data_IF_638576516612
#
_entry.id   IF_638576516612
#
_cell.length_a   1.000
_cell.length_b   1.000
_cell.length_c   1.000
_cell.angle_alpha   90.00
_cell.angle_beta   90.00
_cell.angle_gamma   90.00
#
_symmetry.space_group_name_H-M   'P 1'
#
loop_
_entity.id
_entity.type
_entity.pdbx_description
1 polymer ?
#
# COMPACT_ATOMS: atom_id res chain seq x y z
N UNK A 1 5.00 -13.04 -15.16
CA UNK A 1 5.12 -12.67 -13.52
C UNK A 1 6.35 -11.93 -13.41
N UNK A 2 6.50 -10.79 -12.82
CA UNK A 2 7.93 -9.66 -12.49
C UNK A 2 8.79 -10.80 -11.17
N UNK A 3 9.79 -10.37 -11.31
CA UNK A 3 10.61 -11.40 -10.45
C UNK A 3 10.27 -10.46 -9.18
N UNK A 4 10.22 -9.37 -9.11
CA UNK A 4 10.16 -7.98 -7.99
C UNK A 4 8.93 -7.60 -7.52
N UNK A 5 7.96 -8.75 -7.70
CA UNK A 5 6.58 -8.31 -6.77
C UNK A 5 6.41 -9.04 -5.81
N UNK A 6 5.83 -8.03 -4.73
CA UNK A 6 5.78 -8.84 -3.66
C UNK A 6 4.62 -9.18 -3.22
N UNK A 7 4.27 -10.16 -2.61
CA UNK A 7 3.09 -10.89 -2.10
C UNK A 7 3.05 -11.12 -0.66
N UNK A 8 2.37 -10.42 0.17
CA UNK A 8 2.15 -11.40 1.67
C UNK A 8 1.21 -11.69 1.99
N UNK A 9 0.78 -12.73 2.65
CA UNK A 9 -0.32 -13.37 3.16
C UNK A 9 -0.07 -13.59 4.54
N UNK A 10 -1.65 -12.53 4.83
CA UNK A 10 -1.88 -12.71 6.55
C UNK A 10 -2.93 -13.61 6.81
N UNK A 11 -2.85 -14.41 7.48
CA UNK A 11 -3.38 -15.95 7.73
C UNK A 11 -4.27 -15.91 9.45
N UNK A 12 -4.89 -16.10 10.28
CA UNK A 12 -5.35 -15.90 11.56
C UNK A 12 -6.74 -16.14 11.73
N UNK A 13 -7.01 -16.30 13.53
CA UNK A 13 -8.68 -16.41 13.59
C UNK A 13 -9.39 -14.85 13.87
N UNK A 14 -10.26 -14.74 14.07
CA UNK A 14 -11.27 -14.00 14.10
C UNK A 14 -10.98 -12.62 15.14
N UNK A 15 -10.66 -11.39 14.89
CA UNK A 15 -10.22 -10.53 15.92
C UNK A 15 -8.79 -10.37 16.44
N UNK A 16 -8.21 -11.15 15.29
CA UNK A 16 -6.54 -11.31 15.82
C UNK A 16 -5.73 -9.89 15.44
N UNK A 17 -6.46 -8.74 14.40
CA UNK A 17 -5.78 -7.66 14.12
C UNK A 17 -5.74 -7.23 12.48
N UNK A 18 -5.80 -8.96 11.89
CA UNK A 18 -5.05 -8.77 10.91
C UNK A 18 -5.22 -7.80 10.03
N UNK A 19 -7.02 -7.38 9.96
CA UNK A 19 -7.26 -6.07 8.86
C UNK A 19 -6.74 -4.75 9.11
N UNK A 20 -6.55 -4.33 10.62
CA UNK A 20 -5.80 -3.32 10.51
C UNK A 20 -4.28 -3.24 10.05
N UNK A 21 -3.58 -4.71 10.71
CA UNK A 21 -2.43 -5.08 10.43
C UNK A 21 -1.81 -4.97 9.21
N UNK A 22 -2.64 -5.44 8.19
CA UNK A 22 -2.77 -6.02 6.73
C UNK A 22 -2.40 -4.42 5.83
N UNK A 23 -4.02 -3.51 6.54
CA UNK A 23 -3.34 -2.22 5.63
C UNK A 23 -2.52 -1.41 6.22
N UNK A 24 -2.19 -1.62 7.55
CA UNK A 24 -0.68 -0.90 8.29
C UNK A 24 0.35 -1.37 7.20
N UNK A 25 0.75 -2.33 6.90
CA UNK A 25 1.84 -2.80 6.16
C UNK A 25 1.27 -2.72 4.60
N UNK A 26 0.40 -2.51 3.88
CA UNK A 26 0.35 -2.16 2.83
C UNK A 26 0.15 -1.16 2.27
N UNK A 27 0.04 -0.03 3.40
CA UNK A 27 0.66 1.67 3.76
C UNK A 27 1.67 1.74 3.62
N UNK A 28 2.36 1.03 4.54
CA UNK A 28 3.94 1.21 4.68
C UNK A 28 4.69 0.67 3.34
N UNK A 29 4.41 0.00 2.84
CA UNK A 29 4.90 -0.57 1.81
C UNK A 29 4.25 -0.35 0.24
N UNK A 30 3.38 0.90 0.20
CA UNK A 30 2.68 1.11 -1.00
C UNK A 30 1.87 0.29 -1.68
N UNK A 31 1.73 -0.92 -0.78
CA UNK A 31 0.87 -2.27 -1.53
C UNK A 31 -0.45 -1.83 -1.87
N UNK A 32 -1.01 -2.72 -2.37
CA UNK A 32 -2.15 -2.86 -2.58
C UNK A 32 -2.71 -3.69 -1.32
N UNK A 33 -3.95 -4.11 -0.97
CA UNK A 33 -4.93 -4.83 -0.12
C UNK A 33 -6.37 -5.59 0.07
N UNK A 34 -5.99 -6.83 0.38
CA UNK A 34 -6.67 -7.14 0.03
C UNK A 34 -7.54 -8.03 1.23
N UNK A 35 -9.41 -7.82 1.89
CA UNK A 35 -10.04 -8.64 2.39
C UNK A 35 -10.87 -9.79 1.96
N UNK A 36 -10.23 -10.51 1.83
CA UNK A 36 -10.66 -11.69 1.50
C UNK A 36 -12.17 -12.39 1.97
N UNK A 37 -12.02 -11.80 3.34
CA UNK A 37 -13.69 -12.06 4.42
C UNK A 37 -14.75 -11.11 4.11
N UNK A 38 -14.24 -10.38 3.55
CA UNK A 38 -15.13 -9.28 2.68
C UNK A 38 -15.75 -10.20 1.32
N UNK A 39 -15.16 -9.99 0.54
CA UNK A 39 -15.66 -11.39 -0.40
C UNK A 39 -17.04 -12.55 -0.11
N UNK A 40 -16.22 -13.14 0.79
CA UNK A 40 -17.41 -14.19 1.79
C UNK A 40 -18.22 -13.48 2.20
N UNK A 41 -18.34 -12.43 2.93
CA UNK A 41 -19.64 -11.86 3.45
C UNK A 41 -20.52 -11.44 2.45
N UNK A 42 -19.84 -10.52 1.54
CA UNK A 42 -20.57 -10.19 -0.07
C UNK A 42 -21.38 -11.63 -0.55
N UNK A 43 -21.08 -12.38 -0.63
CA UNK A 43 -21.55 -13.93 -1.19
C UNK A 43 -22.85 -14.30 -0.27
N UNK A 44 -22.60 -14.07 0.97
CA UNK A 44 -23.70 -14.42 1.85
C UNK A 44 -24.41 -13.45 2.08
N UNK A 45 -24.55 -12.11 1.47
CA UNK A 45 -25.39 -10.97 2.02
C UNK A 45 -26.41 -10.93 0.41
N UNK A 46 -25.43 -11.95 -0.55
CA UNK A 46 -26.50 -11.95 -1.63
C UNK A 46 -27.13 -13.35 -1.58
N UNK A 47 -27.16 -13.90 -1.03
CA UNK A 47 -27.31 -15.43 -0.69
C UNK A 47 -28.68 -15.25 0.61
N UNK A 48 -28.52 -14.38 1.16
CA UNK A 48 -29.62 -13.76 2.41
C UNK A 48 -30.82 -12.85 1.41
N UNK A 49 -30.11 -12.17 0.85
CA UNK A 49 -31.17 -11.40 -0.11
C UNK A 49 -32.52 -11.86 -1.30
N UNK A 50 -31.67 -13.20 -1.76
CA UNK A 50 -32.08 -13.65 -3.12
C UNK A 50 -33.39 -14.73 -1.93
N UNK A 51 -33.15 -14.79 -1.09
CA UNK A 51 -34.16 -15.85 0.02
C UNK A 51 -33.65 -17.62 -0.14
N UNK A 52 -32.53 -17.50 -0.47
CA UNK A 52 -32.32 -18.62 -0.43
C UNK A 52 -32.00 -19.79 0.63
N UNK A 53 -32.07 -20.69 1.12
CA UNK A 53 -31.90 -21.77 2.07
C UNK A 53 -30.61 -21.89 2.09
N UNK A 54 -29.86 -21.39 3.36
CA UNK A 54 -28.28 -21.59 3.25
C UNK A 54 -28.08 -23.10 2.93
N UNK A 55 -28.86 -24.28 3.49
CA UNK A 55 -28.46 -25.84 3.51
C UNK A 55 -28.35 -26.20 1.71
N UNK A 56 -29.21 -25.13 0.82
CA UNK A 56 -29.05 -25.31 -0.79
C UNK A 56 -28.33 -24.81 -1.04
N UNK A 57 -26.74 -26.04 -0.82
CA UNK A 57 -25.73 -25.39 -1.63
C UNK A 57 -25.50 -25.39 -3.43
N UNK A 58 -26.86 -26.21 -4.09
CA UNK A 58 -26.89 -26.12 -5.54
C UNK A 58 -27.00 -24.80 -5.74
N UNK A 59 -28.51 -23.87 -5.50
CA UNK A 59 -28.37 -23.09 -5.79
C UNK A 59 -27.72 -21.88 -5.38
N UNK A 60 -27.13 -21.89 -4.06
CA UNK A 60 -26.11 -20.89 -3.84
C UNK A 60 -24.87 -21.03 -4.66
N UNK A 61 -24.51 -21.93 -5.11
CA UNK A 61 -23.29 -22.00 -6.23
C UNK A 61 -23.91 -21.57 -7.71
N UNK A 62 -25.09 -21.93 -7.65
CA UNK A 62 -25.43 -20.92 -9.23
C UNK A 62 -25.55 -19.82 -8.99
N UNK A 63 -25.93 -19.14 -8.02
CA UNK A 63 -25.88 -17.24 -7.33
C UNK A 63 -24.66 -17.63 -7.63
N UNK A 64 -23.34 -18.12 -7.16
CA UNK A 64 -21.99 -17.30 -7.27
C UNK A 64 -21.49 -17.26 -8.80
N UNK A 65 -22.05 -18.42 -9.23
CA UNK A 65 -21.20 -18.43 -10.80
C UNK A 65 -21.90 -17.00 -11.82
N UNK A 66 -23.45 -16.24 -11.18
CA UNK A 66 -23.89 -15.28 -12.04
C UNK A 66 -23.82 -14.20 -11.47
N UNK A 67 -23.15 -14.27 -10.23
CA UNK A 67 -23.05 -12.50 -9.83
C UNK A 67 -22.14 -12.00 -10.08
N UNK A 68 -21.91 -10.42 -9.51
CA UNK A 68 -20.57 -9.60 -10.15
C UNK A 68 -20.13 -9.27 -8.82
N UNK A 69 -19.14 -9.67 -7.76
CA UNK A 69 -18.65 -9.17 -6.36
C UNK A 69 -17.45 -7.90 -6.92
N UNK A 70 -17.48 -7.01 -6.57
CA UNK A 70 -15.77 -5.98 -6.94
C UNK A 70 -16.29 -5.76 -6.01
N UNK A 71 -14.74 -5.48 -5.39
CA UNK A 71 -14.05 -4.68 -4.02
C UNK A 71 -12.69 -3.84 -4.59
N UNK A 72 -12.65 -2.97 -3.53
CA UNK A 72 -11.71 -1.81 -3.60
C UNK A 72 -10.60 -2.81 -3.09
N UNK A 73 -9.28 -2.26 -3.70
CA UNK A 73 -7.60 -2.83 -3.24
C UNK A 73 -6.56 -2.18 -2.30
N UNK A 74 -7.22 -0.34 -2.85
CA UNK A 74 -6.73 0.19 -1.72
C UNK A 74 -6.95 0.13 -0.50
N UNK A 75 -6.10 0.41 0.53
CA UNK A 75 -6.19 0.26 1.96
C UNK A 75 -6.63 1.59 2.64
N UNK A 76 -7.23 2.49 1.70
CA UNK A 76 -7.55 3.65 2.35
C UNK A 76 -8.91 4.03 2.31
N UNK A 77 -9.08 3.30 1.07
CA UNK A 77 -10.37 3.57 0.44
C UNK A 77 -11.22 2.25 0.25
N UNK A 78 -12.14 1.94 1.11
CA UNK A 78 -12.40 0.75 1.34
C UNK A 78 -13.76 0.49 0.71
N UNK A 79 -14.59 -0.29 -0.01
CA UNK A 79 -15.86 -0.27 -0.77
C UNK A 79 -15.79 -2.00 -1.47
N UNK A 80 -16.85 -2.44 -0.98
CA UNK A 80 -17.10 -3.57 -1.95
C UNK A 80 -18.64 -3.68 -2.62
N UNK A 81 -19.08 -3.70 -3.62
CA UNK A 81 -19.80 -4.07 -4.23
C UNK A 81 -20.39 -5.89 -4.87
N UNK A 82 -22.00 -6.04 -4.71
CA UNK A 82 -22.21 -6.84 -5.27
C UNK A 82 -23.23 -6.15 -6.26
N UNK A 83 -23.41 -7.41 -8.02
CA UNK A 83 -24.38 -6.74 -8.60
C UNK A 83 -24.71 -5.38 -8.74
N UNK A 84 -23.56 -4.45 -8.68
CA UNK A 84 -23.53 -3.23 -8.69
C UNK A 84 -24.30 -2.28 -7.71
N UNK A 85 -24.51 -3.22 -6.73
CA UNK A 85 -24.66 -2.51 -5.28
C UNK A 85 -23.49 -2.15 -4.30
N UNK A 86 -23.90 -1.06 -3.98
CA UNK A 86 -22.81 -0.95 -2.45
C UNK A 86 -23.78 -1.52 -1.06
N UNK A 87 -22.40 -2.34 -1.25
CA UNK A 87 -22.72 -3.09 0.30
C UNK A 87 -22.10 -2.89 1.64
N UNK A 88 -20.59 -1.99 1.31
CA UNK A 88 -20.09 -1.46 2.25
C UNK A 88 -20.25 -1.50 3.71
N UNK A 89 -21.34 -0.89 3.85
CA UNK A 89 -21.64 -0.96 5.32
C UNK A 89 -22.30 -2.27 5.86
N UNK A 90 -23.32 -2.71 4.72
CA UNK A 90 -23.94 -4.15 5.10
C UNK A 90 -23.46 -5.35 4.99
N UNK A 91 -22.41 -5.41 4.24
CA UNK A 91 -21.33 -6.95 5.02
C UNK A 91 -21.24 -7.26 6.54
N UNK A 92 -21.10 -6.27 6.93
CA UNK A 92 -20.78 -6.18 8.28
C UNK A 92 -22.13 -6.62 9.45
N UNK A 93 -23.07 -6.29 9.08
CA UNK A 93 -24.85 -6.74 9.60
C UNK A 93 -24.39 -8.23 10.63
N UNK A 94 -25.01 -8.24 11.61
CA UNK A 94 -25.23 -9.44 12.45
C UNK A 94 -25.91 -10.64 11.41
N UNK A 95 -26.91 -10.78 10.00
CA UNK A 95 -27.52 -11.89 9.57
C UNK A 95 -26.72 -12.03 9.00
N UNK A 96 -25.34 -11.30 8.34
CA UNK A 96 -24.30 -11.79 7.28
C UNK A 96 -23.23 -12.03 8.48
N UNK A 97 -23.30 -11.88 9.32
CA UNK A 97 -21.96 -12.23 10.04
C UNK A 97 -22.19 -13.43 11.15
N UNK A 98 -23.67 -14.15 11.16
CA UNK A 98 -23.96 -15.30 11.40
C UNK A 98 -23.71 -16.27 10.58
N UNK A 99 -24.18 -16.26 9.14
CA UNK A 99 -24.62 -17.11 8.12
C UNK A 99 -22.90 -17.20 7.78
N UNK A 100 -22.11 -15.80 7.46
CA UNK A 100 -20.89 -16.17 6.10
C UNK A 100 -20.50 -17.72 6.82
N UNK A 101 -19.63 -18.20 7.83
CA UNK A 101 -19.44 -19.29 7.71
C UNK A 101 -19.63 -20.69 7.18
N UNK A 102 -21.19 -20.58 7.27
CA UNK A 102 -22.24 -21.68 6.52
C UNK A 102 -21.74 -21.48 4.77
N UNK A 103 -21.87 -20.46 4.19
CA UNK A 103 -21.87 -19.85 2.99
C UNK A 103 -20.57 -20.23 2.47
N UNK A 104 -19.42 -19.56 3.45
CA UNK A 104 -18.49 -19.62 2.76
C UNK A 104 -17.60 -21.47 3.15
N UNK A 105 -18.40 -22.33 3.85
CA UNK A 105 -18.12 -23.48 3.16
C UNK A 105 -19.01 -24.33 2.04
N UNK A 106 -19.57 -23.97 1.27
CA UNK A 106 -19.99 -24.38 0.02
C UNK A 106 -18.60 -24.11 -1.14
N UNK A 107 -18.59 -25.77 -1.46
CA UNK A 107 -17.07 -25.69 -2.56
C UNK A 107 -17.31 -24.73 -3.36
N UNK A 108 -18.30 -24.85 -4.08
CA UNK A 108 -18.38 -24.00 -5.68
C UNK A 108 -18.29 -22.62 -4.98
N UNK A 109 -18.78 -22.06 -4.11
CA UNK A 109 -18.32 -20.42 -3.73
C UNK A 109 -17.06 -20.61 -3.34
N UNK A 110 -15.97 -21.23 -2.38
CA UNK A 110 -14.75 -21.25 -2.36
C UNK A 110 -14.25 -21.07 -3.36
N UNK A 111 -14.44 -21.91 -4.84
CA UNK A 111 -13.78 -22.15 -6.07
C UNK A 111 -13.90 -20.83 -6.93
N UNK A 112 -14.99 -20.38 -6.88
CA UNK A 112 -15.06 -19.02 -7.69
C UNK A 112 -14.22 -17.84 -6.76
N UNK A 113 -14.53 -17.86 -5.69
CA UNK A 113 -13.61 -16.62 -4.27
C UNK A 113 -12.59 -16.56 -5.22
N UNK A 114 -11.72 -18.18 -4.44
CA UNK A 114 -10.41 -17.98 -4.43
C UNK A 114 -9.76 -17.67 -5.87
N UNK A 115 -10.51 -18.21 -7.10
CA UNK A 115 -10.21 -17.55 -8.38
C UNK A 115 -10.40 -16.41 -8.62
N UNK A 116 -11.43 -15.37 -7.96
CA UNK A 116 -11.58 -14.12 -7.82
C UNK A 116 -10.51 -13.30 -6.93
N UNK A 117 -9.97 -14.15 -5.62
CA UNK A 117 -8.63 -13.38 -5.01
C UNK A 117 -7.29 -13.23 -5.74
N UNK A 118 -6.78 -14.68 -6.41
CA UNK A 118 -5.62 -14.86 -7.10
C UNK A 118 -5.93 -13.73 -8.46
N UNK A 119 -6.99 -13.53 -9.19
CA UNK A 119 -7.14 -12.53 -10.09
C UNK A 119 -6.93 -11.15 -9.16
N UNK A 120 -7.44 -10.62 -8.72
CA UNK A 120 -6.62 -9.65 -7.84
C UNK A 120 -5.41 -9.64 -6.85
N UNK A 121 -4.98 -10.45 -6.49
CA UNK A 121 -3.09 -10.57 -6.79
C UNK A 121 -2.64 -10.65 -8.10
N UNK A 122 -2.90 -11.01 -8.86
CA UNK A 122 -2.25 -11.18 -10.25
C UNK A 122 -2.25 -9.56 -10.57
N UNK A 123 -3.65 -8.47 -10.43
CA UNK A 123 -3.49 -7.11 -11.38
C UNK A 123 -2.49 -6.72 -10.18
N UNK A 124 -2.67 -6.89 -8.82
CA UNK A 124 -2.19 -5.89 -8.16
C UNK A 124 -0.48 -5.64 -8.27
N UNK A 125 -0.17 -7.16 -8.38
CA UNK A 125 1.27 -7.62 -8.39
C UNK A 125 1.76 -6.66 -10.31
N UNK A 126 0.92 -6.87 -11.22
CA UNK A 126 1.54 -6.51 -12.63
C UNK A 126 0.88 -4.26 -12.58
N UNK A 127 0.47 -4.59 -11.79
CA UNK A 127 -0.21 -2.71 -11.59
C UNK A 127 0.98 -1.65 -10.57
N UNK A 128 1.09 -2.43 -9.35
CA UNK A 128 1.64 -1.49 -8.09
C UNK A 128 3.20 -2.36 -7.55
N UNK A 129 3.08 -3.27 -8.14
CA UNK A 129 4.47 -4.17 -7.88
C UNK A 129 3.76 -4.86 -6.62
N UNK A 130 3.15 -4.92 -6.12
CA UNK A 130 2.33 -6.45 -4.85
C UNK A 130 1.56 -5.75 -4.23
N UNK A 131 0.96 -6.95 -3.05
CA UNK A 131 0.05 -6.75 -2.55
C UNK A 131 0.27 -8.09 -0.89
N UNK A 132 -0.57 -7.08 -0.39
CA UNK A 132 -1.04 -7.66 1.10
C UNK A 132 -2.36 -8.40 1.49
N UNK A 133 -2.53 -9.89 1.02
CA UNK A 133 -4.05 -10.29 1.42
C UNK A 133 -4.09 -11.35 2.83
N UNK A 134 -5.62 -10.65 3.47
CA UNK A 134 -5.68 -11.46 4.53
C UNK A 134 -6.76 -12.45 4.26
N UNK A 135 -6.60 -13.86 5.30
CA UNK A 135 -7.91 -13.98 5.26
C UNK A 135 -7.85 -15.13 6.35
N UNK A 136 -8.63 -16.72 6.06
CA UNK A 136 -7.96 -17.81 7.06
C UNK A 136 -7.36 -18.93 6.60
N UNK A 137 -6.64 -19.31 5.27
CA UNK A 137 -6.22 -19.91 4.39
C UNK A 137 -5.50 -19.37 3.16
N UNK A 138 -5.33 -18.03 3.25
CA UNK A 138 -4.36 -17.52 2.19
C UNK A 138 -3.01 -18.31 1.81
N UNK A 139 -2.22 -18.43 2.63
CA UNK A 139 -1.03 -19.27 2.63
C UNK A 139 -0.76 -20.10 2.31
N UNK A 140 -2.06 -21.29 2.76
CA UNK A 140 -1.82 -22.36 2.32
C UNK A 140 -2.98 -22.79 1.11
N UNK A 141 -4.14 -21.44 0.91
CA UNK A 141 -4.75 -22.46 -0.26
C UNK A 141 -4.56 -21.32 -1.62
N UNK A 142 -4.76 -19.99 -1.17
CA UNK A 142 -5.08 -18.82 -2.21
C UNK A 142 -3.85 -18.60 -2.66
N UNK A 143 -2.79 -18.28 -2.25
CA UNK A 143 -1.55 -17.49 -2.57
C UNK A 143 -0.46 -18.58 -2.05
N UNK A 144 -0.37 -19.99 -2.14
CA UNK A 144 0.79 -20.61 -1.74
C UNK A 144 2.00 -20.34 -1.88
N UNK A 145 2.26 -19.50 -2.33
CA UNK A 145 3.63 -18.92 -2.90
C UNK A 145 4.09 -17.50 -2.77
N UNK A 146 2.97 -17.22 -1.67
CA UNK A 146 3.29 -16.05 -1.30
C UNK A 146 4.55 -15.52 -0.58
N UNK A 147 5.48 -14.83 -0.76
CA UNK A 147 6.72 -14.01 -0.54
C UNK A 147 6.97 -14.16 1.06
N UNK A 148 6.20 -13.65 1.84
CA UNK A 148 6.28 -13.90 3.14
C UNK A 148 4.50 -13.86 3.23
N UNK A 149 4.30 -15.05 4.10
CA UNK A 149 3.47 -15.77 5.34
C UNK A 149 3.51 -15.37 6.56
N UNK A 150 2.47 -15.07 7.14
CA UNK A 150 2.26 -14.71 8.49
C UNK A 150 0.98 -15.32 8.84
N UNK A 151 0.82 -15.73 9.95
CA UNK A 151 -0.05 -16.74 10.56
C UNK A 151 -0.49 -15.23 12.03
N UNK A 152 -1.18 -14.95 11.98
CA UNK A 152 -1.36 -13.78 13.05
C UNK A 152 -2.44 -14.16 14.02
N UNK A 153 -1.73 -14.40 15.69
CA UNK A 153 -2.96 -15.07 16.53
C UNK A 153 -3.12 -13.82 17.78
N UNK A 154 -3.85 -14.40 18.82
CA UNK A 154 -3.89 -13.36 19.54
C UNK A 154 -4.59 -14.33 20.52
N UNK A 155 -4.83 -14.18 22.25
CA UNK A 155 -4.91 -14.84 23.41
C UNK A 155 -6.78 -14.69 23.01
N UNK A 156 -7.70 -15.39 23.26
CA UNK A 156 -9.25 -15.67 23.69
C UNK A 156 -9.69 -14.43 23.71
N UNK A 157 -9.08 -14.16 25.63
CA UNK A 157 -9.34 -12.56 26.20
C UNK A 157 -9.49 -11.52 25.10
N UNK A 158 -7.80 -11.49 24.89
CA UNK A 158 -7.32 -9.91 23.78
C UNK A 158 -8.31 -9.78 22.74
N UNK A 159 -8.50 -11.02 21.80
CA UNK A 159 -9.39 -11.09 21.01
C UNK A 159 -10.93 -10.47 21.11
N UNK A 160 -11.73 -11.03 22.37
CA UNK A 160 -12.96 -10.79 22.66
C UNK A 160 -13.11 -9.21 22.96
N UNK A 161 -12.02 -8.84 24.06
CA UNK A 161 -12.00 -7.89 24.60
C UNK A 161 -11.80 -6.49 23.37
N UNK A 162 -10.82 -6.71 22.22
CA UNK A 162 -11.20 -5.37 20.76
C UNK A 162 -12.10 -5.78 20.40
N UNK A 163 -13.12 -7.02 19.89
CA UNK A 163 -14.12 -7.17 19.65
C UNK A 163 -15.34 -6.33 20.39
N UNK A 164 -15.31 -6.98 21.36
CA UNK A 164 -16.56 -6.12 22.95
C UNK A 164 -16.67 -4.73 23.01
N UNK A 165 -15.07 -3.89 22.81
CA UNK A 165 -14.75 -2.76 22.75
C UNK A 165 -15.53 -2.27 21.16
N UNK A 166 -14.94 -2.73 19.54
CA UNK A 166 -15.40 -2.35 18.81
C UNK A 166 -17.13 -1.95 18.18
N UNK A 167 -17.73 -3.07 18.88
CA UNK A 167 -18.64 -3.39 19.27
C UNK A 167 -19.80 -2.79 19.77
N UNK A 168 -19.39 -2.35 21.46
CA UNK A 168 -20.01 -1.72 22.15
C UNK A 168 -20.88 -2.73 22.95
N UNK A 169 -20.67 -4.08 23.12
CA UNK A 169 -21.14 -5.21 23.36
C UNK A 169 -20.38 -6.13 24.44
N UNK A 170 -21.43 -7.29 25.33
CA UNK A 170 -20.42 -7.69 26.46
C UNK A 170 -19.48 -8.73 26.02
N UNK A 171 -18.54 -8.50 26.72
CA UNK A 171 -17.14 -9.08 26.20
C UNK A 171 -17.73 -11.05 26.12
N UNK A 172 -18.38 -11.34 27.24
CA UNK A 172 -18.70 -12.99 27.74
C UNK A 172 -19.21 -13.44 26.62
N UNK A 173 -19.94 -12.62 26.00
CA UNK A 173 -20.90 -12.45 24.58
C UNK A 173 -20.24 -12.74 23.44
N UNK A 174 -19.07 -11.88 23.05
CA UNK A 174 -18.42 -12.00 21.94
C UNK A 174 -17.49 -13.14 21.78
N UNK A 175 -17.06 -13.25 22.99
CA UNK A 175 -15.88 -14.86 23.41
C UNK A 175 -16.29 -15.77 22.86
N UNK A 176 -17.84 -16.36 22.98
CA UNK A 176 -18.44 -17.80 22.74
C UNK A 176 -18.82 -17.52 21.33
N UNK A 177 -19.08 -16.40 20.60
CA UNK A 177 -19.41 -16.23 19.35
C UNK A 177 -17.95 -16.35 18.50
N UNK A 178 -16.79 -15.66 19.27
CA UNK A 178 -15.83 -16.01 18.53
C UNK A 178 -15.28 -17.51 18.71
N UNK A 179 -15.42 -18.07 19.71
CA UNK A 179 -14.77 -19.52 19.83
C UNK A 179 -15.83 -20.67 18.90
N UNK A 180 -17.17 -20.27 18.88
CA UNK A 180 -17.79 -21.16 17.90
C UNK A 180 -17.11 -20.76 16.72
N UNK A 181 -17.02 -19.41 15.86
CA UNK A 181 -16.68 -19.15 14.87
C UNK A 181 -15.31 -19.75 14.46
N UNK A 182 -14.15 -19.35 15.26
CA UNK A 182 -13.48 -20.06 15.22
C UNK A 182 -13.16 -22.10 15.30
N UNK A 183 -13.78 -22.41 15.65
CA UNK A 183 -14.31 -24.02 15.48
C UNK A 183 -15.02 -24.30 14.18
N UNK A 184 -15.95 -23.28 13.90
CA UNK A 184 -16.16 -23.68 12.48
C UNK A 184 -15.52 -23.38 11.07
N UNK A 185 -14.45 -22.13 11.20
CA UNK A 185 -13.79 -22.05 10.33
C UNK A 185 -12.63 -23.09 10.18
N UNK A 186 -11.87 -23.70 11.88
CA UNK A 186 -10.64 -24.51 11.59
C UNK A 186 -11.39 -25.48 11.55
N UNK A 187 -12.63 -26.59 11.54
CA UNK A 187 -13.21 -27.97 11.23
C UNK A 187 -13.85 -28.08 9.86
N UNK A 188 -14.04 -27.32 9.28
CA UNK A 188 -14.35 -27.43 8.02
C UNK A 188 -13.41 -28.33 7.03
N UNK A 189 -14.11 -28.70 6.13
CA UNK A 189 -13.93 -29.89 5.09
C UNK A 189 -12.80 -29.48 4.13
N UNK A 190 -13.17 -28.07 4.08
CA UNK A 190 -12.40 -27.62 2.55
C UNK A 190 -11.64 -26.24 3.07
N UNK A 191 -10.44 -26.13 2.84
CA UNK A 191 -9.71 -24.99 3.20
C UNK A 191 -9.68 -24.73 4.74
N UNK A 192 -9.65 -25.22 6.07
CA UNK A 192 -9.77 -25.29 7.33
C UNK A 192 -8.48 -23.67 7.53
N UNK A 193 -9.07 -23.11 8.65
CA UNK A 193 -7.94 -22.38 9.28
C UNK A 193 -6.98 -23.16 9.69
N UNK A 194 -5.94 -23.10 9.24
CA UNK A 194 -4.70 -23.83 10.17
C UNK A 194 -3.51 -22.63 9.11
N UNK A 195 -2.48 -22.75 10.23
CA UNK A 195 -0.67 -22.06 9.85
C UNK A 195 -0.70 -22.94 9.14
N UNK A 196 -0.26 -22.42 8.16
CA UNK A 196 0.62 -23.03 7.07
C UNK A 196 2.42 -23.31 8.19
N UNK A 197 2.90 -24.08 7.50
CA UNK A 197 4.48 -24.24 7.94
C UNK A 197 5.31 -23.50 7.86
N UNK A 198 5.14 -22.94 6.60
CA UNK A 198 6.68 -21.64 6.40
C UNK A 198 5.91 -20.61 6.96
N UNK A 199 4.54 -20.36 7.56
CA UNK A 199 4.43 -18.78 8.37
C UNK A 199 5.02 -18.97 8.93
N UNK A 200 5.49 -17.77 9.67
CA UNK A 200 5.68 -16.90 10.63
C UNK A 200 4.72 -16.45 11.82
N UNK A 201 4.63 -17.21 12.88
CA UNK A 201 3.51 -17.32 14.03
C UNK A 201 3.93 -15.49 14.73
N UNK A 202 2.96 -14.85 14.87
CA UNK A 202 2.81 -13.60 14.99
C UNK A 202 1.53 -13.98 16.53
N UNK A 203 2.59 -13.40 17.66
CA UNK A 203 0.53 -13.19 18.47
C UNK A 203 1.12 -11.82 19.20
N UNK A 204 0.27 -11.03 18.86
CA UNK A 204 -0.63 -9.47 19.01
C UNK A 204 -1.01 -9.69 20.18
N UNK A 205 -1.04 -10.31 21.51
CA UNK A 205 -1.90 -10.39 22.24
C UNK A 205 -1.37 -9.14 23.63
N UNK A 206 0.10 -8.95 23.41
CA UNK A 206 0.36 -8.06 24.29
C UNK A 206 1.10 -6.80 23.18
N UNK A 207 0.35 -6.68 21.64
CA UNK A 207 0.89 -5.62 20.63
C UNK A 207 0.25 -4.56 20.75
N UNK A 208 0.09 -3.33 20.45
CA UNK A 208 -0.01 -2.55 20.03
C UNK A 208 -0.39 -2.56 18.14
N UNK A 209 -0.86 -1.83 17.54
CA UNK A 209 -0.87 -1.64 16.08
C UNK A 209 0.39 -1.48 15.40
N UNK A 210 1.18 -0.35 15.73
CA UNK A 210 1.89 -0.08 15.10
C UNK A 210 3.15 -1.49 15.21
N UNK A 211 3.39 -1.53 16.81
CA UNK A 211 3.89 -2.96 17.37
C UNK A 211 3.99 -4.34 16.49
N UNK A 212 2.49 -4.65 15.97
CA UNK A 212 2.75 -5.81 15.16
C UNK A 212 2.16 -5.55 13.51
N UNK A 213 2.47 -4.27 13.07
CA UNK A 213 2.74 -4.02 11.84
C UNK A 213 4.18 -4.16 11.83
N UNK A 214 4.77 -3.34 12.92
CA UNK A 214 6.69 -3.46 12.65
C UNK A 214 7.33 -5.07 12.58
N UNK A 215 6.18 -5.75 13.62
CA UNK A 215 6.85 -7.01 13.60
C UNK A 215 6.72 -8.00 12.40
N UNK A 216 5.50 -7.27 11.42
CA UNK A 216 5.59 -8.10 9.95
C UNK A 216 6.62 -7.71 9.06
N UNK A 217 6.65 -6.24 9.09
CA UNK A 217 7.70 -5.51 8.18
C UNK A 217 9.22 -6.40 8.47
N UNK A 218 9.58 -6.42 10.15
CA UNK A 218 11.22 -6.69 10.13
C UNK A 218 11.07 -8.33 9.36
N UNK A 219 10.35 -8.54 8.79
CA UNK A 219 10.30 -10.49 7.99
C UNK A 219 11.22 -9.83 6.76
N UNK A 220 10.63 -8.60 6.26
CA UNK A 220 11.30 -8.07 4.99
C UNK A 220 12.82 -7.96 5.06
N UNK A 221 13.26 -7.85 6.07
CA UNK A 221 15.02 -7.68 6.54
C UNK A 221 15.23 -9.14 6.61
N UNK A 222 14.94 -10.54 7.07
CA UNK A 222 15.41 -11.71 7.13
C UNK A 222 15.17 -12.34 5.57
N UNK A 223 14.27 -11.82 4.81
CA UNK A 223 14.22 -12.47 3.41
C UNK A 223 15.25 -11.94 2.37
N UNK A 224 15.75 -10.43 2.78
CA UNK A 224 17.14 -9.84 2.19
C UNK A 224 18.49 -10.51 2.44
N UNK A 225 18.18 -11.20 3.78
CA UNK A 225 19.77 -11.90 4.70
C UNK A 225 19.36 -13.27 4.19
N UNK A 226 18.38 -13.71 3.52
CA UNK A 226 18.72 -14.82 3.07
C UNK A 226 18.88 -15.06 1.69
N UNK A 227 18.94 -14.42 1.11
CA UNK A 227 18.85 -13.90 -0.43
C UNK A 227 20.79 -13.81 -0.49
N UNK A 228 21.42 -13.15 0.65
CA UNK A 228 22.91 -12.98 0.71
C UNK A 228 23.60 -14.71 1.23
N UNK A 229 22.66 -15.01 2.41
CA UNK A 229 23.18 -16.46 2.34
C UNK A 229 23.66 -17.92 1.51
N UNK A 230 22.64 -17.08 0.64
CA UNK A 230 22.57 -18.50 -1.02
C UNK A 230 23.76 -18.02 -1.87
N UNK A 231 23.96 -16.49 -1.58
CA UNK A 231 25.41 -16.29 -2.20
C UNK A 231 26.60 -17.05 -1.85
N UNK A 232 26.54 -17.95 -1.27
CA UNK A 232 28.15 -18.41 -0.59
C UNK A 232 28.11 -19.82 -1.92
N UNK A 233 26.75 -20.00 -2.64
CA UNK A 233 26.75 -21.20 -4.04
C UNK A 233 27.01 -20.64 -4.71
N UNK A 234 27.13 -18.98 -5.14
CA UNK A 234 27.99 -18.49 -6.34
C UNK A 234 29.01 -18.44 -6.55
N UNK A 235 30.08 -19.04 -5.78
CA UNK A 235 31.15 -19.15 -5.66
C UNK A 235 31.77 -20.17 -6.41
N UNK A 236 31.26 -21.14 -6.80
CA UNK A 236 31.22 -22.15 -8.13
C UNK A 236 31.25 -21.29 -9.40
N UNK A 237 30.17 -20.32 -9.69
CA UNK A 237 30.19 -19.53 -11.21
C UNK A 237 30.39 -18.12 -11.00
N UNK A 238 31.93 -18.11 -10.14
CA UNK A 238 33.11 -17.11 -10.48
C UNK A 238 33.94 -16.90 -11.30
N UNK A 239 33.20 -16.00 -12.80
CA UNK A 239 33.77 -15.08 -13.62
C UNK A 239 32.64 -14.31 -14.11
N UNK A 240 31.49 -14.17 -13.84
CA UNK A 240 30.37 -13.42 -14.72
C UNK A 240 29.68 -12.49 -14.34
N UNK A 241 29.79 -11.55 -13.53
CA UNK A 241 29.01 -10.87 -12.61
C UNK A 241 30.11 -9.86 -11.91
N UNK A 242 30.74 -9.24 -12.09
CA UNK A 242 31.51 -7.70 -11.40
C UNK A 242 30.48 -7.01 -11.96
N UNK A 243 29.11 -6.96 -10.91
CA UNK A 243 27.97 -5.80 -10.70
C UNK A 243 28.84 -4.96 -8.92
N UNK A 244 29.01 -4.27 -9.24
CA UNK A 244 29.56 -3.34 -7.26
C UNK A 244 27.84 -3.63 -6.75
N UNK A 245 27.61 -4.38 -5.42
CA UNK A 245 26.75 -4.19 -4.44
C UNK A 245 26.22 -2.76 -4.57
N UNK A 246 26.27 -1.56 -4.86
CA UNK A 246 25.90 -0.47 -4.62
C UNK A 246 24.88 0.21 -5.10
N UNK A 247 23.53 -0.70 -5.76
CA UNK A 247 22.69 -0.15 -6.86
C UNK A 247 21.36 -1.07 -5.99
N UNK A 248 21.08 -0.82 -4.80
CA UNK A 248 19.60 0.44 -4.52
C UNK A 248 20.24 1.58 -4.17
N UNK A 249 19.49 1.97 -6.13
CA UNK A 249 19.48 3.38 -5.95
C UNK A 249 18.20 3.89 -4.97
N UNK A 250 18.43 5.05 -3.99
CA UNK A 250 17.81 5.71 -3.07
C UNK A 250 16.95 6.38 -4.03
N UNK A 251 15.34 6.78 -3.60
CA UNK A 251 14.77 7.08 -4.73
C UNK A 251 15.14 8.25 -4.99
N UNK A 252 15.11 9.15 -5.94
CA UNK A 252 15.35 10.45 -6.02
C UNK A 252 13.83 11.33 -6.85
N UNK A 253 13.78 12.54 -5.72
CA UNK A 253 12.87 13.38 -5.77
C UNK A 253 13.79 14.76 -6.12
N UNK A 254 13.28 14.84 -7.31
CA UNK A 254 13.89 16.24 -7.84
C UNK A 254 12.44 17.92 -7.60
N UNK A 255 12.83 19.01 -6.78
CA UNK A 255 12.37 19.45 -6.44
C UNK A 255 12.15 20.96 -8.10
N UNK A 256 11.30 21.35 -8.11
CA UNK A 256 11.15 21.81 -9.31
C UNK A 256 10.36 23.27 -9.36
N UNK A 257 10.16 24.54 -9.83
CA UNK A 257 10.07 25.23 -10.19
C UNK A 257 10.37 26.56 -10.21
N UNK A 258 9.40 27.74 -10.56
CA UNK A 258 9.99 29.29 -10.74
C UNK A 258 11.10 29.48 -9.76
N UNK A 259 12.27 30.57 -10.21
CA UNK A 259 13.16 31.16 -8.64
C UNK A 259 11.89 31.95 -7.97
N UNK A 260 12.32 31.90 -6.78
CA UNK A 260 11.68 32.44 -5.77
C UNK A 260 10.41 31.79 -5.50
N UNK A 261 9.76 30.56 -5.84
CA UNK A 261 8.73 29.94 -5.70
C UNK A 261 9.08 29.67 -3.85
N UNK A 262 9.90 29.35 -3.14
CA UNK A 262 10.15 28.81 -2.42
C UNK A 262 10.73 27.51 -2.13
N UNK A 263 11.26 26.87 -3.04
CA UNK A 263 12.19 25.77 -3.24
C UNK A 263 12.85 25.38 -2.34
N UNK A 264 14.07 26.16 -1.81
CA UNK A 264 15.24 26.00 -0.80
C UNK A 264 14.76 26.07 0.62
N UNK A 265 13.45 26.66 1.13
CA UNK A 265 13.02 26.80 1.98
C UNK A 265 12.28 25.78 2.40
N UNK A 266 11.80 24.79 1.13
CA UNK A 266 10.59 23.26 0.97
C UNK A 266 12.12 22.65 1.62
N UNK A 267 12.83 22.34 0.76
CA UNK A 267 14.30 21.61 0.77
C UNK A 267 14.59 21.46 2.26
N UNK A 268 14.80 22.87 3.20
CA UNK A 268 15.65 23.70 4.28
C UNK A 268 14.62 23.10 5.25
N UNK A 269 13.14 22.92 5.21
CA UNK A 269 12.55 22.18 6.03
C UNK A 269 11.99 20.81 6.18
N UNK A 270 12.18 20.25 4.80
CA UNK A 270 12.56 18.38 4.73
C UNK A 270 14.12 18.43 5.33
N UNK A 271 15.03 18.93 5.69
CA UNK A 271 16.28 18.65 5.76
C UNK A 271 16.34 19.09 7.54
N UNK A 272 15.95 20.39 7.99
CA UNK A 272 16.16 20.80 9.37
C UNK A 272 15.14 19.49 10.19
N UNK A 273 14.64 18.65 9.88
CA UNK A 273 14.36 17.89 10.63
C UNK A 273 14.87 16.30 11.24
N UNK A 274 16.10 16.35 10.59
CA UNK A 274 17.34 15.38 11.33
C UNK A 274 18.49 14.99 10.13
N UNK A 275 19.34 15.18 10.72
CA UNK A 275 21.31 15.34 10.05
C UNK A 275 21.33 15.39 8.44
N UNK A 276 21.54 16.80 8.20
CA UNK A 276 21.57 16.59 6.55
C UNK A 276 23.29 16.46 6.19
N UNK A 277 23.40 15.16 5.63
CA UNK A 277 24.82 15.20 4.88
C UNK A 277 25.02 15.70 3.55
N UNK A 278 26.30 16.26 3.65
CA UNK A 278 26.22 16.99 1.93
C UNK A 278 27.12 16.00 1.65
N UNK A 279 26.80 14.91 0.87
CA UNK A 279 28.04 14.76 -0.19
C UNK A 279 27.97 14.92 -1.70
N UNK A 280 29.54 15.91 -1.65
CA UNK A 280 30.35 15.99 -2.79
C UNK A 280 30.93 15.08 -3.42
N UNK A 281 30.18 14.46 -3.80
CA UNK A 281 29.94 13.31 -5.35
C UNK A 281 31.55 13.56 -6.29
N UNK A 282 32.88 13.11 -6.06
CA UNK A 282 33.85 13.42 -6.85
C UNK A 282 33.46 13.26 -8.26
N UNK A 283 32.88 13.85 -9.48
CA UNK A 283 33.06 13.07 -10.97
C UNK A 283 32.18 14.03 -11.75
N UNK A 284 31.05 14.42 -10.96
CA UNK A 284 29.41 15.09 -11.32
C UNK A 284 30.01 16.39 -11.76
N UNK A 285 30.06 17.51 -12.31
CA UNK A 285 30.01 18.50 -13.21
C UNK A 285 29.27 19.28 -11.89
N UNK A 286 29.79 20.46 -11.75
CA UNK A 286 29.96 21.39 -10.35
C UNK A 286 28.48 22.42 -10.12
N UNK A 287 27.58 21.94 -10.75
CA UNK A 287 26.15 22.63 -10.87
C UNK A 287 24.99 21.89 -10.44
N UNK A 288 25.18 20.72 -9.43
CA UNK A 288 23.62 20.39 -8.51
C UNK A 288 24.20 20.35 -7.30
N UNK A 289 22.97 20.12 -6.44
CA UNK A 289 23.43 20.38 -5.03
C UNK A 289 22.11 18.99 -4.69
N UNK A 290 22.82 17.99 -4.12
CA UNK A 290 21.96 16.55 -4.08
C UNK A 290 22.04 16.59 -2.36
N UNK A 291 20.79 16.38 -1.61
CA UNK A 291 20.70 16.17 -0.50
C UNK A 291 20.14 14.66 -0.36
N UNK A 292 21.13 13.98 0.62
CA UNK A 292 20.53 12.85 1.35
C UNK A 292 19.22 13.64 2.30
N UNK A 293 17.96 12.68 2.58
CA UNK A 293 17.22 12.82 2.98
C UNK A 293 16.24 11.79 3.49
N UNK A 294 16.04 12.02 5.27
CA UNK A 294 15.25 10.70 5.68
C UNK A 294 13.21 11.45 5.91
N UNK A 295 12.78 10.81 5.66
CA UNK A 295 11.07 11.25 6.23
C UNK A 295 10.79 9.79 6.38
N UNK A 296 10.14 9.91 7.67
CA UNK A 296 9.04 8.81 8.25
C UNK A 296 9.96 7.07 8.07
N UNK A 297 11.08 7.38 8.08
CA UNK A 297 11.85 5.55 7.78
C UNK A 297 12.13 5.25 6.20
N UNK A 298 11.76 6.22 5.61
CA UNK A 298 12.56 6.25 3.87
C UNK A 298 13.45 6.90 3.77
N UNK A 299 14.92 6.70 3.19
CA UNK A 299 15.96 7.73 2.72
C UNK A 299 15.59 7.41 1.36
N UNK A 300 16.06 9.07 1.18
CA UNK A 300 15.82 9.49 -0.29
C UNK A 300 16.92 10.69 -0.43
N UNK A 301 17.10 10.79 -2.05
CA UNK A 301 18.21 11.68 -2.46
C UNK A 301 17.07 13.10 -3.07
N UNK A 302 17.22 13.98 -2.27
CA UNK A 302 16.34 15.73 -3.28
C UNK A 302 17.61 15.82 -4.21
N UNK A 303 17.22 16.23 -5.10
CA UNK A 303 17.51 17.15 -6.42
C UNK A 303 16.94 18.64 -6.14
N UNK A 304 17.66 19.17 -5.36
CA UNK A 304 17.31 20.79 -5.73
C UNK A 304 18.30 21.76 -6.89
N UNK A 305 16.73 22.25 -7.94
CA UNK A 305 17.45 22.83 -8.87
C UNK A 305 17.32 24.33 -8.66
N UNK A 306 17.40 25.08 -6.94
CA UNK A 306 17.43 26.06 -6.47
C UNK A 306 18.46 27.02 -6.62
N UNK A 307 19.54 26.25 -6.65
CA UNK A 307 20.93 26.95 -6.11
C UNK A 307 21.31 27.88 -7.04
N UNK A 308 21.08 28.52 -7.94
CA UNK A 308 22.30 29.20 -8.92
C UNK A 308 21.13 30.83 -9.00
N UNK A 309 21.48 31.33 -8.00
CA UNK A 309 20.80 33.01 -8.09
C UNK A 309 22.03 34.16 -8.18
N UNK A 310 22.96 33.69 -10.03
CA UNK A 310 23.61 35.02 -9.82
C UNK A 310 23.77 34.64 -11.48
N UNK A 311 23.55 35.33 -12.36
CA UNK A 311 23.35 36.31 -13.08
C UNK A 311 22.15 36.46 -14.32
N UNK A 312 21.46 37.72 -14.63
CA UNK A 312 20.52 37.77 -14.86
C UNK A 312 20.24 38.12 -16.43
N UNK A 313 21.12 37.33 -17.18
CA UNK A 313 20.99 37.67 -18.86
C UNK A 313 21.43 36.02 -19.23
N UNK A 314 20.44 35.13 -19.24
CA UNK A 314 20.37 33.94 -19.79
C UNK A 314 19.53 33.17 -19.39
N UNK A 315 18.56 33.29 -18.24
CA UNK A 315 17.76 32.87 -17.15
C UNK A 315 16.82 31.33 -17.39
N UNK A 316 16.32 31.59 -18.72
CA UNK A 316 15.41 30.70 -19.14
C UNK A 316 15.29 29.53 -20.23
N UNK A 317 17.00 29.77 -20.45
CA UNK A 317 17.79 28.23 -21.14
C UNK A 317 18.36 27.32 -20.56
N UNK A 318 19.14 27.92 -19.15
CA UNK A 318 19.53 27.29 -18.23
C UNK A 318 18.61 26.94 -17.29
N UNK A 319 17.51 27.11 -17.05
CA UNK A 319 16.71 26.55 -15.44
C UNK A 319 16.01 25.08 -16.22
N UNK A 320 15.38 25.35 -18.04
CA UNK A 320 14.82 24.18 -18.69
C UNK A 320 16.42 23.61 -18.69
N UNK A 321 16.88 23.45 -19.12
CA UNK A 321 18.49 22.67 -19.06
C UNK A 321 18.56 21.85 -17.77
N UNK A 322 18.60 22.78 -16.55
CA UNK A 322 18.38 21.94 -15.21
C UNK A 322 17.55 20.91 -14.56
N UNK A 323 16.30 21.43 -15.03
CA UNK A 323 14.84 21.01 -14.72
C UNK A 323 14.86 19.65 -15.65
N UNK A 324 15.14 19.56 -16.92
CA UNK A 324 15.55 18.60 -18.06
C UNK A 324 16.66 17.40 -17.70
N UNK A 325 17.46 17.58 -17.30
CA UNK A 325 18.41 16.95 -16.43
C UNK A 325 17.89 15.82 -14.87
N UNK A 326 17.42 17.00 -14.40
CA UNK A 326 16.69 16.62 -12.33
C UNK A 326 15.46 15.61 -12.87
N UNK A 327 14.88 15.65 -14.14
CA UNK A 327 13.48 14.99 -14.78
C UNK A 327 14.21 13.81 -14.86
N UNK A 328 15.22 13.67 -15.70
CA UNK A 328 15.76 12.38 -16.22
C UNK A 328 16.38 11.47 -15.16
N UNK A 329 16.18 11.66 -13.83
CA UNK A 329 17.05 11.32 -12.67
C UNK A 329 16.57 11.17 -11.81
N UNK A 330 14.92 11.93 -11.71
CA UNK A 330 13.95 11.65 -10.71
C UNK A 330 13.21 10.50 -10.94
N UNK A 331 12.75 9.88 -9.72
CA UNK A 331 11.82 8.89 -9.68
C UNK A 331 10.26 9.62 -9.15
N UNK A 332 10.00 11.06 -8.53
CA UNK A 332 9.49 11.79 -8.74
C UNK A 332 9.57 13.43 -8.59
N UNK A 333 8.82 14.20 -9.59
CA UNK A 333 8.78 15.64 -9.44
C UNK A 333 7.71 15.91 -8.84
N UNK A 334 8.43 17.44 -7.53
CA UNK A 334 7.49 17.91 -6.65
C UNK A 334 7.70 19.16 -7.44
N UNK A 335 6.75 19.86 -7.71
CA UNK A 335 6.20 20.94 -8.52
C UNK A 335 5.78 22.04 -7.98
N UNK A 336 7.29 23.09 -7.04
CA UNK A 336 6.65 24.04 -6.48
C UNK A 336 6.26 25.35 -7.33
N UNK A 337 4.72 25.86 -6.80
CA UNK A 337 4.18 26.82 -7.43
C UNK A 337 4.03 28.18 -6.31
N UNK A 338 3.82 29.23 -6.60
CA UNK A 338 3.62 30.41 -6.30
C UNK A 338 2.29 30.75 -6.33
N UNK A 339 1.36 30.24 -4.67
CA UNK A 339 -0.13 30.49 -4.60
C UNK A 339 -0.57 32.10 -5.15
N UNK A 340 0.49 32.77 -4.63
CA UNK A 340 -0.44 34.25 -4.78
C UNK A 340 0.17 34.76 -6.27
N UNK A 341 0.70 33.89 -7.29
CA UNK A 341 0.79 34.62 -8.58
C UNK A 341 -0.34 33.47 -9.43
N UNK A 342 -0.24 32.72 -8.97
CA UNK A 342 -1.03 31.40 -9.94
C UNK A 342 -0.40 30.13 -11.18
N UNK A 343 -1.11 29.70 -11.46
CA UNK A 343 -0.19 28.89 -12.20
C UNK A 343 -0.06 29.92 -13.86
N UNK A 344 1.73 29.65 -14.68
CA UNK A 344 2.25 30.59 -15.49
C UNK A 344 2.21 29.36 -16.50
N UNK A 345 3.22 30.14 -17.61
CA UNK A 345 3.53 28.98 -18.80
C UNK A 345 4.53 28.19 -18.64
N UNK A 346 5.29 28.94 -17.57
CA UNK A 346 6.81 28.30 -17.20
C UNK A 346 6.46 26.80 -16.44
N UNK A 347 5.30 27.36 -15.07
CA UNK A 347 4.78 26.21 -14.52
C UNK A 347 4.18 25.04 -15.69
N UNK A 348 3.22 25.49 -16.35
CA UNK A 348 3.24 24.20 -18.24
C UNK A 348 4.09 23.73 -18.17
N UNK A 349 5.15 24.38 -18.64
CA UNK A 349 6.28 24.00 -19.89
C UNK A 349 7.19 22.64 -18.39
N UNK A 350 6.94 22.73 -17.18
CA UNK A 350 7.61 21.90 -15.97
C UNK A 350 7.00 20.79 -16.20
N UNK A 351 5.48 20.84 -16.01
CA UNK A 351 4.39 19.64 -16.06
C UNK A 351 4.16 18.89 -17.29
N UNK A 352 4.23 19.89 -18.55
CA UNK A 352 4.80 18.66 -20.04
C UNK A 352 6.10 18.06 -19.60
N UNK A 353 7.26 18.96 -19.82
CA UNK A 353 8.74 17.70 -19.43
C UNK A 353 8.51 16.79 -18.21
N UNK A 354 7.59 16.73 -16.99
CA UNK A 354 7.96 15.35 -16.32
C UNK A 354 6.51 14.33 -17.13
N UNK A 355 5.16 14.72 -17.77
CA UNK A 355 5.03 14.07 -18.37
C UNK A 355 5.58 13.44 -19.41
N UNK A 356 6.59 14.27 -20.16
CA UNK A 356 6.81 13.21 -21.49
C UNK A 356 8.10 12.50 -20.57
N UNK A 357 8.53 12.54 -19.69
CA UNK A 357 9.37 11.98 -19.31
C UNK A 357 9.16 10.61 -18.11
N UNK A 358 8.02 10.60 -18.12
CA UNK A 358 6.59 9.72 -17.28
C UNK A 358 7.07 9.92 -16.06
N UNK A 359 7.13 11.26 -15.09
CA UNK A 359 7.58 10.93 -13.91
C UNK A 359 6.17 11.52 -13.31
N UNK A 360 5.98 11.12 -11.80
CA UNK A 360 4.91 11.09 -11.11
C UNK A 360 5.40 13.06 -10.78
N UNK A 361 3.59 13.81 -10.54
CA UNK A 361 4.40 14.94 -10.47
C UNK A 361 3.41 14.58 -8.76
N UNK A 362 4.04 15.49 -7.79
CA UNK A 362 3.54 15.65 -6.55
C UNK A 362 3.58 17.87 -6.96
N UNK A 363 2.13 18.05 -7.04
CA UNK A 363 2.36 19.52 -6.92
C UNK A 363 2.16 20.09 -5.38
N UNK A 364 2.92 21.36 -5.55
CA UNK A 364 2.71 22.15 -4.51
C UNK A 364 2.42 23.48 -4.43
N UNK A 365 1.85 23.66 -3.70
CA UNK A 365 1.23 25.06 -3.70
C UNK A 365 2.08 26.07 -2.48
N UNK A 366 2.72 26.69 -2.48
CA UNK A 366 3.51 27.60 -1.15
C UNK A 366 2.80 29.01 -1.22
N UNK A 367 3.68 29.58 0.18
CA UNK A 367 3.17 30.80 0.30
C UNK A 367 1.34 31.30 0.75
N UNK A 368 0.85 30.03 1.20
CA UNK A 368 -0.60 29.84 1.75
C UNK A 368 -0.91 30.30 3.17
N UNK A 369 -0.70 31.66 3.10
CA UNK A 369 -0.79 32.11 4.47
C UNK A 369 -1.78 32.30 5.37
N UNK A 370 -3.39 32.43 4.54
CA UNK A 370 -4.36 32.62 4.80
C UNK A 370 -5.38 31.50 4.18
N UNK A 371 -6.72 31.65 4.53
CA UNK A 371 -7.66 30.87 4.09
C UNK A 371 -8.23 31.77 2.77
N UNK A 372 -7.77 33.14 2.65
CA UNK A 372 -8.05 33.72 1.55
C UNK A 372 -7.38 33.24 -0.11
N UNK A 373 -6.06 32.59 0.61
CA UNK A 373 -5.24 32.18 -0.70
C UNK A 373 -5.30 30.07 -0.67
N UNK A 374 -6.39 29.68 0.05
CA UNK A 374 -7.13 28.23 -0.71
C UNK A 374 -7.76 28.86 -1.40
N UNK A 375 -8.40 29.44 -2.00
CA UNK A 375 -9.19 29.81 -3.26
C UNK A 375 -8.67 29.90 -4.14
N UNK A 376 -7.26 30.64 -3.70
CA UNK A 376 -6.53 30.71 -5.25
C UNK A 376 -5.45 29.58 -5.67
N UNK A 377 -5.06 28.74 -4.35
CA UNK A 377 -4.81 27.24 -4.73
C UNK A 377 -5.46 26.29 -6.10
N UNK A 378 -7.00 27.00 -5.60
CA UNK A 378 -7.99 25.89 -6.63
C UNK A 378 -7.26 26.37 -8.25
N UNK A 379 -6.92 27.58 -8.44
CA UNK A 379 -5.99 28.31 -9.65
C UNK A 379 -5.64 27.40 -10.37
N UNK A 380 -4.65 26.07 -9.68
CA UNK A 380 -3.59 25.34 -10.06
C UNK A 380 -3.61 24.32 -10.53
N UNK A 381 -5.31 23.60 -10.58
CA UNK A 381 -5.96 23.13 -11.15
C UNK A 381 -5.84 23.44 -12.54
N UNK A 382 -5.81 24.29 -12.94
CA UNK A 382 -5.46 24.56 -14.59
C UNK A 382 -3.97 24.07 -15.15
N UNK A 383 -2.85 23.66 -14.28
CA UNK A 383 -2.14 22.81 -14.65
C UNK A 383 -2.37 20.93 -14.99
N UNK A 384 -3.64 21.23 -14.06
CA UNK A 384 -3.84 19.30 -14.82
C UNK A 384 -2.72 18.48 -14.31
N UNK A 385 -1.79 18.78 -12.85
CA UNK A 385 -0.63 18.26 -12.37
C UNK A 385 -1.32 17.34 -10.83
N UNK A 386 -2.50 17.50 -10.90
CA UNK A 386 -3.37 16.95 -10.14
C UNK A 386 -3.23 17.40 -8.68
N UNK A 387 -3.92 17.18 -7.51
CA UNK A 387 -4.41 18.35 -6.30
C UNK A 387 -3.45 19.37 -5.94
N UNK A 388 -3.56 20.29 -5.94
CA UNK A 388 -2.73 21.17 -5.04
C UNK A 388 -2.29 20.46 -3.70
N UNK A 389 -1.12 20.64 -3.60
CA UNK A 389 -1.22 20.62 -1.33
C UNK A 389 -0.52 21.53 -1.02
N UNK A 390 -1.02 21.78 -0.13
CA UNK A 390 -0.47 23.38 0.90
C UNK A 390 0.51 23.22 1.26
#
# INVERSE_FOLDING_TARGET
VNDDALVIAIDGPSSSGKSSVAKGVARSLGLQYLDTGALYRAMTWLVLRSGLEIADEVEIGKLARNSKIAISTNPDQTWISADGIDITDTIRSAEVTDAVSQVSAVPLVREILVELQRKYAQLATEQVGGIVVEGRDIATVVLPKADIKVFLTASPVARATRRGLELEVDIAEVSKALEQRDLLDSTRAISPLRQDPDSTLIDTTNLDLRQSVDAVLSLLDELTVDIEADADIASEWGDFLDIPVDLVSKPVVAILGRPNVGKSTLVNRILGHRSAVVEDQPGVTRDRVSYQAEWNGLDFTILDTGGWEQDAKGMYQQVAQQAEIAIKEADLGVLVVDSTIGATEDDQRIVQMLRAAKVPILLVANKVDTQVFESDAASLWSLGAGEPHL
#
